data_IF_857620174019
#
_entry.id   IF_857620174019
#
_cell.length_a   1.000
_cell.length_b   1.000
_cell.length_c   1.000
_cell.angle_alpha   90.00
_cell.angle_beta   90.00
_cell.angle_gamma   90.00
#
_symmetry.space_group_name_H-M   'P 1'
#
loop_
_entity.id
_entity.type
_entity.pdbx_description
1 polymer ?
#
# COMPACT_ATOMS: atom_id res chain seq x y z
N UNK A 1 81.20 -13.42 24.74
CA UNK A 1 80.98 -11.90 24.38
C UNK A 1 79.33 -11.79 24.38
N UNK A 2 79.47 -10.96 26.07
CA UNK A 2 78.22 -10.82 26.27
C UNK A 2 77.42 -9.64 26.35
N UNK A 3 76.40 -9.88 25.50
CA UNK A 3 75.13 -8.96 24.97
C UNK A 3 74.94 -7.91 26.24
N UNK A 4 75.52 -6.60 26.15
CA UNK A 4 74.96 -5.65 26.88
C UNK A 4 73.62 -5.35 27.11
N UNK A 5 72.57 -6.24 28.12
CA UNK A 5 71.66 -5.81 28.12
C UNK A 5 70.99 -4.37 29.27
N UNK A 6 71.12 -3.21 27.71
CA UNK A 6 70.41 -2.11 28.50
C UNK A 6 69.44 -1.71 29.29
N UNK A 7 69.54 -2.06 30.38
CA UNK A 7 68.19 -1.72 31.71
C UNK A 7 67.98 -0.19 31.68
N UNK A 8 67.02 0.39 30.50
CA UNK A 8 66.39 1.53 31.24
C UNK A 8 65.57 1.42 31.83
N UNK A 9 65.74 1.49 33.21
CA UNK A 9 64.44 1.51 34.42
C UNK A 9 64.23 2.85 34.31
N UNK A 10 63.49 3.63 33.31
CA UNK A 10 62.62 4.97 33.38
C UNK A 10 61.47 4.48 34.43
N UNK A 11 60.95 5.12 35.43
CA UNK A 11 59.79 5.04 35.71
C UNK A 11 58.99 6.41 35.17
N UNK A 12 58.07 5.81 34.53
CA UNK A 12 56.91 6.35 33.67
C UNK A 12 56.09 7.31 35.11
N UNK A 13 55.71 8.57 35.12
CA UNK A 13 55.29 8.91 36.14
C UNK A 13 53.44 8.05 36.26
N UNK A 14 52.45 8.06 37.09
CA UNK A 14 51.68 7.52 36.98
C UNK A 14 50.35 8.31 36.32
N UNK A 15 50.54 9.48 36.47
CA UNK A 15 49.76 10.40 35.88
C UNK A 15 50.37 10.60 34.02
N UNK A 16 50.60 10.52 33.93
CA UNK A 16 51.63 10.13 32.18
C UNK A 16 50.45 8.81 31.85
N UNK A 17 50.79 7.63 32.49
CA UNK A 17 49.93 6.33 31.81
C UNK A 17 48.64 6.49 32.31
N UNK A 18 48.33 7.17 33.38
CA UNK A 18 46.72 7.86 33.33
C UNK A 18 46.01 8.58 31.62
N UNK A 19 47.24 9.30 31.42
CA UNK A 19 46.42 10.32 30.53
C UNK A 19 46.88 9.29 29.16
N UNK A 20 48.12 8.65 28.83
CA UNK A 20 47.80 7.70 27.83
C UNK A 20 46.72 7.09 27.58
N UNK A 21 46.40 6.23 28.86
CA UNK A 21 45.12 5.81 29.42
C UNK A 21 43.72 5.95 28.42
N UNK A 22 43.79 7.24 29.30
CA UNK A 22 42.34 8.12 28.55
C UNK A 22 42.26 8.29 27.31
N UNK A 23 43.65 9.24 26.84
CA UNK A 23 43.95 9.44 25.29
C UNK A 23 43.75 8.56 24.20
N UNK A 24 44.47 7.30 24.39
CA UNK A 24 44.60 6.15 23.17
C UNK A 24 43.78 5.22 23.60
N UNK A 25 43.19 4.88 24.75
CA UNK A 25 41.87 3.73 25.13
C UNK A 25 40.54 4.43 25.25
N UNK A 26 40.68 5.36 25.92
CA UNK A 26 39.22 5.26 26.83
C UNK A 26 38.52 6.29 25.85
N UNK A 27 39.13 7.61 25.47
CA UNK A 27 38.57 8.50 24.94
C UNK A 27 38.22 8.21 23.37
N UNK A 28 39.00 7.34 22.48
CA UNK A 28 38.86 6.62 21.10
C UNK A 28 37.39 5.72 21.40
N UNK A 29 36.78 5.20 22.64
CA UNK A 29 36.35 3.85 22.88
C UNK A 29 34.48 4.72 22.78
N UNK A 30 35.05 5.77 23.77
CA UNK A 30 33.79 6.65 24.15
C UNK A 30 32.94 7.63 22.71
N UNK A 31 34.20 8.20 22.03
CA UNK A 31 33.92 8.74 20.69
C UNK A 31 33.44 7.84 19.89
N UNK A 32 33.75 6.32 19.41
CA UNK A 32 33.02 5.23 18.69
C UNK A 32 31.21 5.43 19.10
N UNK A 33 31.41 5.02 20.41
CA UNK A 33 30.01 5.04 20.69
C UNK A 33 29.28 6.32 21.01
N UNK A 34 29.61 7.20 21.42
CA UNK A 34 28.83 8.78 21.13
C UNK A 34 28.51 8.75 19.22
N UNK A 35 29.64 8.72 18.50
CA UNK A 35 28.65 8.51 17.46
C UNK A 35 28.50 7.82 16.18
N UNK A 36 28.30 6.53 16.85
CA UNK A 36 27.20 5.27 16.77
C UNK A 36 25.82 5.63 17.41
N UNK A 37 25.83 5.87 18.32
CA UNK A 37 24.63 6.53 19.34
C UNK A 37 23.83 7.87 18.28
N UNK A 38 24.91 8.78 17.86
CA UNK A 38 24.35 9.95 17.18
C UNK A 38 23.95 10.02 15.80
N UNK A 39 24.77 8.46 15.58
CA UNK A 39 24.06 8.25 13.57
C UNK A 39 23.09 7.24 13.93
N UNK A 40 22.61 6.32 14.44
CA UNK A 40 21.66 5.67 14.99
C UNK A 40 20.47 6.68 15.43
N UNK A 41 20.21 7.92 15.87
CA UNK A 41 19.36 8.95 16.39
C UNK A 41 19.04 9.27 14.61
N UNK A 42 20.15 9.94 14.40
CA UNK A 42 20.66 10.47 13.19
C UNK A 42 19.28 9.89 11.59
N UNK A 43 19.90 8.45 11.53
CA UNK A 43 19.64 7.19 10.61
C UNK A 43 17.69 7.40 11.26
N UNK A 44 17.10 7.01 12.09
CA UNK A 44 16.27 7.14 12.68
C UNK A 44 15.16 8.04 11.74
N UNK A 45 15.34 9.18 12.53
CA UNK A 45 14.85 10.62 11.93
C UNK A 45 14.80 10.99 10.16
N UNK A 46 16.25 10.53 9.68
CA UNK A 46 16.06 10.53 7.93
C UNK A 46 15.34 9.27 7.50
N UNK A 47 14.67 8.18 7.99
CA UNK A 47 14.19 7.26 7.75
C UNK A 47 12.99 7.30 8.13
N UNK A 48 12.33 7.87 9.39
CA UNK A 48 11.03 8.63 9.15
C UNK A 48 10.28 9.39 8.13
N UNK A 49 11.32 10.75 8.06
CA UNK A 49 10.88 11.28 6.98
C UNK A 49 11.09 10.66 5.56
N UNK A 50 12.45 9.63 5.39
CA UNK A 50 12.14 9.02 3.63
C UNK A 50 10.44 8.42 3.71
N UNK A 51 10.50 7.61 4.83
CA UNK A 51 8.41 6.39 4.55
C UNK A 51 7.72 7.20 4.50
N UNK A 52 7.58 8.48 5.20
CA UNK A 52 6.77 9.30 5.31
C UNK A 52 5.39 9.54 4.14
N UNK A 53 6.62 9.95 2.98
CA UNK A 53 5.97 9.76 1.91
C UNK A 53 5.04 8.53 1.35
N UNK A 54 6.19 7.60 1.13
CA UNK A 54 5.58 5.99 1.46
C UNK A 54 3.91 6.11 2.13
N UNK A 55 4.09 6.44 3.24
CA UNK A 55 3.23 6.36 4.15
C UNK A 55 1.90 7.07 3.70
N UNK A 56 2.11 8.41 2.85
CA UNK A 56 0.89 8.89 2.65
C UNK A 56 0.38 8.75 1.48
N UNK A 57 1.38 7.82 0.17
CA UNK A 57 0.77 7.43 -0.72
C UNK A 57 0.31 5.88 -0.54
N UNK A 58 0.95 5.11 0.51
CA UNK A 58 -0.47 4.35 0.65
C UNK A 58 -1.31 4.10 1.41
N UNK A 59 -1.49 5.36 2.49
CA UNK A 59 -2.89 5.64 2.99
C UNK A 59 -4.10 6.41 1.67
N UNK A 60 -3.36 6.74 0.77
CA UNK A 60 -4.57 6.87 -0.74
C UNK A 60 -4.65 5.83 -1.06
N UNK A 61 -3.86 4.74 -1.25
CA UNK A 61 -4.30 3.55 -1.95
C UNK A 61 -5.41 3.27 -0.63
N UNK A 62 -5.18 2.65 0.29
CA UNK A 62 -5.49 2.75 1.15
C UNK A 62 -7.33 2.66 1.21
N UNK A 63 -7.33 4.07 1.27
CA UNK A 63 -8.66 4.84 0.71
C UNK A 63 -9.54 4.30 -0.03
N UNK A 64 -8.78 4.14 -1.43
CA UNK A 64 -9.37 3.42 -2.87
C UNK A 64 -9.69 2.40 -2.91
N UNK A 65 -9.19 1.21 -1.81
CA UNK A 65 -9.32 0.20 -2.12
C UNK A 65 -10.50 -0.28 -0.78
N UNK A 66 -10.73 0.82 0.04
CA UNK A 66 -11.97 0.56 1.06
C UNK A 66 -13.27 0.88 -0.06
N UNK A 67 -13.37 1.23 -1.11
CA UNK A 67 -14.50 1.54 -1.61
C UNK A 67 -14.52 0.50 -2.26
N UNK A 68 -15.86 0.07 -2.15
CA UNK A 68 -16.94 -1.23 -2.23
C UNK A 68 -16.73 -1.47 -4.35
N UNK A 69 -16.67 -0.45 -4.93
CA UNK A 69 -16.48 -1.04 -6.46
C UNK A 69 -15.08 -1.61 -6.31
N UNK A 70 -14.01 -1.19 -5.60
CA UNK A 70 -12.99 -1.62 -6.18
C UNK A 70 -12.70 -2.66 -5.65
N UNK A 71 -13.12 -3.17 -4.52
CA UNK A 71 -13.26 -4.52 -3.60
C UNK A 71 -14.39 -5.45 -4.58
N UNK A 72 -15.39 -4.93 -5.47
CA UNK A 72 -16.08 -6.13 -6.36
C UNK A 72 -15.23 -5.96 -7.49
N UNK A 73 -14.51 -5.21 -8.67
CA UNK A 73 -13.70 -4.55 -9.51
C UNK A 73 -12.47 -6.39 -9.26
N UNK A 74 -11.50 -5.49 -7.90
CA UNK A 74 -10.61 -6.33 -8.05
C UNK A 74 -10.76 -7.97 -7.72
N UNK A 75 -12.07 -8.54 -6.99
CA UNK A 75 -12.52 -9.40 -7.00
C UNK A 75 -12.72 -10.59 -7.89
N UNK A 76 -13.79 -9.96 -8.99
CA UNK A 76 -14.44 -10.13 -10.27
C UNK A 76 -12.91 -10.59 -11.29
N UNK A 77 -12.04 -9.45 -11.23
CA UNK A 77 -10.54 -9.32 -12.00
C UNK A 77 -9.96 -10.64 -11.71
N UNK A 78 -9.77 -10.97 -10.34
CA UNK A 78 -9.24 -12.04 -9.84
C UNK A 78 -10.02 -13.75 -10.33
N UNK A 79 -11.16 -13.51 -10.14
CA UNK A 79 -11.45 -14.37 -10.47
C UNK A 79 -11.65 -14.96 -11.69
N UNK A 80 -12.56 -13.90 -12.64
CA UNK A 80 -12.33 -14.60 -14.73
C UNK A 80 -10.99 -14.84 -14.86
N UNK A 81 -9.73 -13.79 -14.21
CA UNK A 81 -7.90 -14.18 -14.22
C UNK A 81 -8.24 -15.61 -14.60
N UNK A 82 -8.52 -16.20 -12.79
CA UNK A 82 -7.78 -17.64 -12.68
C UNK A 82 -8.48 -18.78 -13.38
N UNK A 83 -10.46 -18.54 -14.32
CA UNK A 83 -10.45 -19.34 -14.63
C UNK A 83 -9.65 -20.27 -16.07
N UNK A 84 -10.09 -21.35 -15.96
CA UNK A 84 -9.12 -21.91 -17.23
C UNK A 84 -9.65 -22.52 -18.32
N UNK A 85 -11.44 -22.68 -17.69
CA UNK A 85 -11.97 -23.19 -18.99
C UNK A 85 -13.49 -21.81 -18.80
N UNK A 86 -14.11 -22.36 -20.31
CA UNK A 86 -15.46 -21.41 -19.94
C UNK A 86 -16.22 -21.42 -19.55
N UNK A 87 -17.29 -20.61 -18.51
CA UNK A 87 -18.11 -20.95 -17.36
C UNK A 87 -19.52 -21.64 -18.38
N UNK A 88 -19.84 -22.96 -17.79
CA UNK A 88 -21.42 -23.33 -18.45
C UNK A 88 -22.55 -22.10 -17.88
N UNK A 89 -22.78 -21.25 -19.33
CA UNK A 89 -23.77 -20.31 -19.83
C UNK A 89 -24.72 -21.03 -19.56
N UNK A 90 -25.16 -22.00 -19.68
CA UNK A 90 -26.44 -22.54 -19.94
C UNK A 90 -27.33 -22.72 -18.09
N UNK A 91 -26.03 -22.92 -17.59
CA UNK A 91 -26.61 -23.20 -15.92
C UNK A 91 -25.99 -21.97 -15.06
N UNK A 92 -26.45 -20.60 -15.15
CA UNK A 92 -26.01 -19.36 -14.74
C UNK A 92 -25.93 -19.93 -12.88
N UNK A 93 -26.96 -20.48 -12.50
CA UNK A 93 -27.14 -21.08 -11.17
C UNK A 93 -25.16 -21.57 -10.76
N UNK A 94 -24.78 -22.48 -11.54
CA UNK A 94 -23.50 -22.88 -11.47
C UNK A 94 -22.80 -22.14 -11.31
N UNK A 95 -22.89 -21.31 -12.49
CA UNK A 95 -21.50 -20.10 -12.26
C UNK A 95 -22.05 -19.10 -11.10
N UNK A 96 -22.84 -19.05 -10.82
CA UNK A 96 -23.48 -17.75 -9.29
C UNK A 96 -22.28 -18.90 -8.09
N UNK A 97 -22.64 -19.91 -7.85
CA UNK A 97 -22.50 -21.24 -7.32
C UNK A 97 -20.93 -21.22 -6.66
N UNK A 98 -20.03 -21.31 -8.35
CA UNK A 98 -18.49 -21.16 -8.18
C UNK A 98 -17.76 -19.92 -8.14
N UNK A 99 -18.20 -18.74 -8.29
CA UNK A 99 -18.29 -16.99 -7.87
C UNK A 99 -18.58 -17.06 -6.56
N UNK A 100 -19.55 -17.30 -5.82
CA UNK A 100 -19.57 -17.28 -4.47
C UNK A 100 -18.59 -17.89 -3.78
N UNK A 101 -18.45 -18.95 -4.20
CA UNK A 101 -17.46 -20.05 -3.17
C UNK A 101 -16.10 -20.09 -3.22
N UNK A 102 -15.51 -19.10 -4.38
CA UNK A 102 -13.67 -18.34 -5.00
C UNK A 102 -13.89 -16.86 -3.96
N UNK A 103 -14.96 -16.14 -4.32
CA UNK A 103 -14.87 -14.78 -3.72
C UNK A 103 -15.59 -14.32 -2.17
N UNK A 104 -16.20 -15.16 -1.83
CA UNK A 104 -16.91 -15.12 -0.74
C UNK A 104 -18.43 -13.78 -1.01
N UNK A 105 -18.18 -13.37 -2.42
CA UNK A 105 -19.31 -12.48 -2.46
C UNK A 105 -20.86 -13.25 -3.59
N UNK A 106 -21.59 -13.22 -2.96
CA UNK A 106 -23.09 -13.18 -3.46
C UNK A 106 -23.65 -12.80 -4.53
N UNK A 107 -23.46 -12.39 -5.67
CA UNK A 107 -24.29 -11.24 -6.51
C UNK A 107 -25.86 -11.81 -6.58
N UNK A 108 -26.55 -10.93 -6.35
CA UNK A 108 -28.12 -10.76 -6.72
C UNK A 108 -28.60 -11.51 -7.54
N UNK A 109 -28.16 -11.34 -8.72
CA UNK A 109 -28.54 -11.83 -10.18
C UNK A 109 -27.63 -12.35 -11.04
N UNK A 110 -27.44 -12.96 -12.06
CA UNK A 110 -26.47 -13.16 -13.22
C UNK A 110 -27.67 -13.30 -14.29
N UNK A 111 -26.89 -12.32 -15.42
CA UNK A 111 -27.67 -13.33 -17.00
C UNK A 111 -25.97 -13.20 -18.22
N UNK A 112 -26.36 -14.48 -18.14
CA UNK A 112 -25.70 -15.18 -18.97
C UNK A 112 -25.76 -15.83 -20.52
N UNK A 113 -25.20 -15.15 -21.51
CA UNK A 113 -24.97 -15.50 -23.03
C UNK A 113 -24.55 -16.83 -23.94
N UNK A 114 -25.09 -17.43 -24.91
CA UNK A 114 -24.24 -17.73 -25.49
C UNK A 114 -23.24 -17.36 -26.79
N UNK A 115 -22.84 -18.32 -27.16
CA UNK A 115 -21.91 -17.49 -28.51
C UNK A 115 -22.58 -16.49 -29.08
N UNK A 116 -22.23 -15.50 -30.20
CA UNK A 116 -23.02 -14.44 -31.18
C UNK A 116 -24.37 -13.80 -30.29
N UNK A 117 -24.17 -14.28 -29.11
CA UNK A 117 -25.49 -13.48 -28.27
C UNK A 117 -27.02 -13.72 -28.92
N UNK A 118 -26.99 -15.37 -29.31
CA UNK A 118 -28.53 -15.74 -30.04
C UNK A 118 -28.86 -16.62 -29.41
N UNK A 119 -28.80 -16.71 -27.93
CA UNK A 119 -30.41 -16.72 -26.88
C UNK A 119 -29.12 -16.25 -25.10
N UNK A 120 -29.96 -16.46 -24.18
CA UNK A 120 -29.87 -16.12 -22.91
C UNK A 120 -30.52 -16.63 -22.19
N UNK A 121 -29.47 -17.19 -20.62
CA UNK A 121 -30.20 -17.65 -19.89
C UNK A 121 -30.03 -16.50 -18.28
N UNK A 122 -30.55 -16.74 -17.26
CA UNK A 122 -30.50 -15.89 -15.99
C UNK A 122 -30.77 -16.81 -14.72
N UNK A 123 -30.00 -16.47 -13.98
CA UNK A 123 -30.13 -16.62 -12.18
C UNK A 123 -30.62 -15.70 -11.63
N UNK A 124 -31.78 -15.52 -10.71
CA UNK A 124 -31.76 -14.05 -9.93
C UNK A 124 -32.43 -14.88 -8.72
N UNK A 125 -31.93 -14.25 -7.20
CA UNK A 125 -32.01 -14.94 -6.08
C UNK A 125 -33.28 -14.05 -6.24
N UNK A 126 -34.12 -14.85 -5.13
CA UNK A 126 -35.48 -14.79 -4.87
C UNK A 126 -36.35 -13.61 -4.45
N UNK A 127 -35.62 -12.50 -3.99
CA UNK A 127 -35.51 -11.11 -3.92
C UNK A 127 -35.16 -10.33 -5.56
N UNK A 128 -34.64 -10.56 -6.16
CA UNK A 128 -34.17 -9.86 -7.39
C UNK A 128 -35.61 -10.55 -8.39
N UNK A 129 -35.37 -11.99 -8.19
CA UNK A 129 -37.15 -12.37 -9.23
C UNK A 129 -38.08 -11.50 -8.75
N UNK A 130 -38.46 -11.48 -7.61
CA UNK A 130 -39.60 -11.00 -6.71
C UNK A 130 -39.90 -9.59 -7.43
N UNK A 131 -38.77 -8.82 -7.73
CA UNK A 131 -38.99 -7.52 -8.32
C UNK A 131 -38.69 -7.40 -9.64
N UNK A 132 -37.68 -8.19 -10.24
CA UNK A 132 -37.86 -8.02 -12.10
C UNK A 132 -38.67 -9.10 -12.44
N UNK A 133 -39.67 -8.88 -12.47
CA UNK A 133 -40.84 -10.04 -12.77
C UNK A 133 -40.75 -10.98 -14.18
N UNK A 134 -40.31 -10.15 -15.47
CA UNK A 134 -40.23 -10.55 -17.06
C UNK A 134 -38.77 -9.57 -17.32
N UNK A 135 -37.59 -10.09 -17.71
CA UNK A 135 -36.77 -9.84 -18.74
C UNK A 135 -37.04 -9.92 -20.68
N UNK A 136 -37.29 -8.62 -20.87
CA UNK A 136 -37.85 -8.66 -22.44
C UNK A 136 -36.87 -9.20 -23.05
N UNK A 137 -36.87 -10.22 -23.68
CA UNK A 137 -35.92 -11.48 -24.71
C UNK A 137 -35.14 -10.51 -25.73
N UNK A 138 -36.19 -9.92 -26.45
CA UNK A 138 -35.78 -8.79 -28.14
C UNK A 138 -34.61 -7.58 -27.26
N UNK A 139 -35.12 -7.01 -26.23
CA UNK A 139 -34.52 -6.17 -25.93
C UNK A 139 -32.93 -6.22 -25.37
N UNK A 140 -33.55 -7.02 -24.42
CA UNK A 140 -31.57 -7.79 -23.59
C UNK A 140 -30.91 -8.26 -24.60
N UNK A 141 -30.96 -8.56 -25.54
CA UNK A 141 -30.64 -9.48 -26.56
C UNK A 141 -29.80 -8.25 -27.25
N UNK A 142 -30.42 -7.10 -27.46
CA UNK A 142 -29.95 -5.88 -28.69
C UNK A 142 -29.28 -5.08 -27.24
N UNK A 143 -29.85 -5.19 -26.39
CA UNK A 143 -28.86 -4.31 -25.51
C UNK A 143 -26.84 -5.22 -25.22
N UNK A 144 -27.32 -6.70 -25.38
CA UNK A 144 -26.10 -7.78 -24.87
C UNK A 144 -25.22 -7.31 -26.12
N UNK A 145 -26.19 -7.40 -27.89
CA UNK A 145 -24.84 -7.36 -28.69
C UNK A 145 -24.65 -6.06 -28.67
N UNK A 146 -25.04 -4.06 -28.04
CA UNK A 146 -24.63 -3.53 -28.65
C UNK A 146 -23.14 -3.63 -27.45
N UNK A 147 -23.25 -3.62 -26.15
CA UNK A 147 -22.22 -3.76 -24.84
C UNK A 147 -21.06 -4.47 -25.61
N UNK A 148 -21.34 -5.96 -26.52
CA UNK A 148 -20.28 -6.41 -27.14
C UNK A 148 -19.58 -5.52 -28.39
N UNK A 149 -20.51 -5.02 -29.00
CA UNK A 149 -19.81 -4.15 -30.51
C UNK A 149 -20.12 -5.62 -30.90
N UNK A 150 -20.95 -6.48 -31.09
CA UNK A 150 -21.08 -7.51 -31.62
C UNK A 150 -21.28 -7.37 -32.86
N UNK A 151 -21.04 -6.25 -33.67
CA UNK A 151 -21.57 -6.23 -35.05
C UNK A 151 -19.52 -6.06 -35.75
N UNK A 152 -18.88 -5.44 -34.93
CA UNK A 152 -17.59 -5.44 -34.97
C UNK A 152 -16.83 -6.64 -35.11
N UNK A 153 -17.27 -7.77 -34.87
CA UNK A 153 -16.88 -9.14 -34.05
C UNK A 153 -17.43 -10.29 -35.90
N UNK A 154 -16.66 -10.82 -36.12
CA UNK A 154 -17.38 -11.68 -36.75
C UNK A 154 -18.17 -13.25 -36.22
N UNK A 155 -19.31 -13.45 -36.26
CA UNK A 155 -20.03 -14.64 -36.14
C UNK A 155 -19.85 -16.12 -36.49
N UNK A 156 -20.29 -17.06 -35.54
CA UNK A 156 -20.12 -18.19 -35.95
C UNK A 156 -20.89 -19.00 -36.76
N UNK A 157 -22.53 -17.86 -37.02
CA UNK A 157 -24.04 -18.50 -37.18
C UNK A 157 -24.00 -17.00 -38.29
N UNK A 158 -24.28 -17.52 -39.85
CA UNK A 158 -24.51 -17.42 -41.07
C UNK A 158 -26.20 -16.58 -40.85
N UNK A 159 -26.87 -17.48 -40.09
CA UNK A 159 -28.06 -17.09 -39.37
C UNK A 159 -28.52 -15.90 -38.20
N UNK A 160 -27.65 -16.06 -37.47
CA UNK A 160 -27.27 -15.20 -36.26
C UNK A 160 -27.19 -13.89 -36.45
N UNK A 161 -26.05 -13.62 -37.35
CA UNK A 161 -25.51 -12.62 -38.35
C UNK A 161 -27.16 -11.86 -38.95
N UNK A 162 -27.36 -12.28 -39.79
CA UNK A 162 -28.48 -11.91 -40.82
C UNK A 162 -29.43 -11.34 -39.81
N UNK A 163 -30.01 -12.08 -38.47
CA UNK A 163 -30.75 -11.82 -37.62
C UNK A 163 -30.51 -10.70 -36.82
N UNK A 164 -28.93 -10.40 -36.51
CA UNK A 164 -28.02 -9.47 -35.66
C UNK A 164 -28.51 -7.99 -36.19
N UNK A 165 -28.12 -8.64 -37.54
CA UNK A 165 -27.57 -7.09 -38.73
C UNK A 165 -29.69 -6.50 -38.81
N UNK A 166 -30.39 -7.64 -39.12
CA UNK A 166 -31.85 -7.07 -39.27
C UNK A 166 -31.92 -6.61 -37.80
N UNK A 167 -31.82 -6.45 -36.86
CA UNK A 167 -32.09 -5.70 -35.33
C UNK A 167 -31.78 -4.29 -35.73
N UNK A 168 -30.70 -4.03 -35.77
CA UNK A 168 -30.15 -2.83 -35.96
C UNK A 168 -30.30 -2.06 -37.49
N UNK A 169 -30.94 -2.21 -38.69
CA UNK A 169 -31.57 -2.26 -39.88
C UNK A 169 -31.73 -0.41 -39.55
N UNK A 170 -32.49 -0.14 -38.97
CA UNK A 170 -33.08 1.22 -38.93
C UNK A 170 -33.10 2.25 -37.57
N UNK A 171 -31.57 1.81 -36.84
CA UNK A 171 -31.39 2.31 -36.04
C UNK A 171 -30.04 3.16 -36.05
N UNK A 172 -30.32 4.49 -35.86
CA UNK A 172 -28.86 5.35 -35.87
C UNK A 172 -28.32 4.95 -34.56
N UNK A 173 -27.05 4.16 -34.55
CA UNK A 173 -26.23 3.26 -33.66
C UNK A 173 -26.11 3.97 -32.23
N UNK A 174 -25.83 5.36 -32.20
CA UNK A 174 -25.87 6.26 -31.48
C UNK A 174 -27.13 6.61 -30.58
N UNK A 175 -28.53 6.30 -31.12
CA UNK A 175 -29.62 6.58 -30.74
C UNK A 175 -30.06 5.47 -29.84
N UNK A 176 -29.77 4.03 -30.37
CA UNK A 176 -30.11 2.73 -30.69
C UNK A 176 -29.12 2.86 -28.67
N UNK A 177 -28.08 3.24 -28.35
CA UNK A 177 -27.05 3.04 -27.29
C UNK A 177 -27.97 3.90 -26.39
N UNK A 178 -28.45 4.88 -26.51
CA UNK A 178 -28.66 5.50 -25.50
C UNK A 178 -30.85 4.70 -25.42
N UNK A 179 -30.93 4.36 -26.05
CA UNK A 179 -32.62 3.74 -25.92
C UNK A 179 -32.57 2.11 -25.31
N UNK A 180 -31.19 1.81 -25.46
CA UNK A 180 -30.70 0.56 -24.67
C UNK A 180 -30.37 1.37 -23.00
N UNK A 181 -29.90 2.01 -22.89
CA UNK A 181 -28.93 2.29 -21.89
C UNK A 181 -30.42 3.14 -20.86
N UNK A 182 -31.52 3.46 -21.82
CA UNK A 182 -32.84 3.99 -20.95
C UNK A 182 -33.82 2.50 -20.46
N UNK A 183 -33.77 1.58 -21.79
CA UNK A 183 -34.44 0.15 -21.56
C UNK A 183 -33.37 -0.51 -20.12
N UNK A 184 -32.19 -0.46 -19.71
CA UNK A 184 -31.19 -1.22 -18.86
C UNK A 184 -31.89 -0.50 -17.47
N UNK A 185 -31.95 1.32 -17.44
CA UNK A 185 -32.62 1.75 -16.71
C UNK A 185 -33.81 1.82 -15.92
N UNK A 186 -34.90 1.41 -16.85
CA UNK A 186 -35.91 1.00 -16.82
C UNK A 186 -36.26 -0.21 -15.88
N UNK A 187 -35.48 -1.29 -16.76
CA UNK A 187 -35.77 -2.35 -15.80
C UNK A 187 -35.05 -3.00 -14.58
N UNK A 188 -33.71 -2.03 -14.03
CA UNK A 188 -33.37 -2.21 -12.95
C UNK A 188 -34.24 -1.37 -11.76
N UNK A 189 -35.19 -0.15 -12.34
CA UNK A 189 -35.30 1.13 -11.19
C UNK A 189 -34.25 1.46 -11.47
N UNK A 190 -33.59 2.12 -12.24
CA UNK A 190 -32.12 3.18 -11.45
C UNK A 190 -32.70 4.63 -11.71
N UNK A 191 -31.65 5.51 -10.71
CA UNK A 191 -32.16 6.75 -10.99
C UNK A 191 -31.49 7.75 -12.12
N UNK A 192 -30.50 7.13 -12.34
CA UNK A 192 -29.36 7.45 -13.91
C UNK A 192 -29.18 6.27 -14.84
N UNK A 193 -28.91 6.97 -15.90
CA UNK A 193 -28.83 6.35 -16.88
C UNK A 193 -26.87 5.63 -16.98
N UNK A 194 -26.48 4.63 -16.91
CA UNK A 194 -25.48 4.40 -16.58
C UNK A 194 -24.79 3.49 -17.83
N UNK A 195 -23.98 3.69 -18.83
CA UNK A 195 -23.34 3.22 -19.68
C UNK A 195 -22.72 1.29 -19.08
N UNK A 196 -22.88 0.47 -19.65
CA UNK A 196 -22.44 -0.40 -18.63
C UNK A 196 -20.87 -0.13 -19.64
N UNK A 197 -19.41 -0.96 -19.20
CA UNK A 197 -18.53 -0.68 -19.62
C UNK A 197 -17.98 -2.08 -19.46
N UNK A 198 -17.40 -2.59 -20.53
CA UNK A 198 -17.14 -4.14 -20.15
C UNK A 198 -15.66 -4.65 -19.18
N UNK A 199 -15.59 -4.89 -18.17
CA UNK A 199 -14.60 -5.46 -17.11
C UNK A 199 -14.28 -4.50 -16.34
N UNK A 200 -15.79 -3.60 -16.60
CA UNK A 200 -15.33 -2.47 -15.28
C UNK A 200 -16.81 -2.61 -14.19
N UNK A 201 -16.68 -1.95 -12.51
CA UNK A 201 -17.66 -1.98 -12.06
C UNK A 201 -18.37 -0.52 -12.37
N UNK A 202 -19.94 -0.63 -12.89
CA UNK A 202 -20.63 0.49 -12.88
C UNK A 202 -21.69 0.73 -11.73
N UNK A 203 -21.11 2.14 -10.74
CA UNK A 203 -22.05 2.14 -9.11
C UNK A 203 -23.41 2.94 -10.03
N UNK A 204 -24.63 2.26 -9.20
CA UNK A 204 -25.67 2.98 -9.33
C UNK A 204 -26.61 2.87 -7.87
N UNK A 205 -27.67 3.68 -8.25
CA UNK A 205 -28.68 3.50 -6.80
C UNK A 205 -29.92 2.94 -7.82
N UNK A 206 -30.60 1.94 -7.10
CA UNK A 206 -31.89 1.39 -7.40
C UNK A 206 -33.26 1.92 -6.24
N UNK A 207 -33.86 2.44 -6.35
CA UNK A 207 -34.86 2.03 -5.13
C UNK A 207 -35.65 0.70 -5.38
N UNK A 208 -35.90 0.00 -6.26
CA UNK A 208 -36.36 -1.22 -6.00
C UNK A 208 -35.31 -2.24 -5.63
N UNK A 209 -34.49 -2.28 -6.36
CA UNK A 209 -33.18 -2.79 -5.53
C UNK A 209 -32.51 -2.74 -3.92
N UNK A 210 -33.28 -1.41 -3.21
CA UNK A 210 -33.50 -1.31 -1.90
C UNK A 210 -32.17 -0.34 -1.42
N UNK A 211 -31.78 0.71 -2.57
CA UNK A 211 -30.27 1.44 -2.76
C UNK A 211 -29.05 1.24 -3.50
N UNK A 212 -27.69 1.07 -3.14
CA UNK A 212 -26.83 0.96 -4.09
C UNK A 212 -26.85 -0.33 -4.68
N UNK A 213 -26.59 -0.09 -5.76
CA UNK A 213 -26.14 -1.19 -6.71
C UNK A 213 -25.15 -1.09 -7.86
N UNK A 214 -24.26 -2.60 -7.64
CA UNK A 214 -23.05 -2.33 -8.91
C UNK A 214 -23.23 -3.26 -10.03
N UNK A 215 -22.75 -3.67 -11.24
CA UNK A 215 -23.25 -4.56 -12.01
C UNK A 215 -21.51 -4.25 -12.61
N UNK A 216 -21.46 -5.71 -13.03
CA UNK A 216 -19.90 -5.97 -13.64
C UNK A 216 -19.96 -6.78 -14.92
N UNK A 217 -19.87 -6.58 -16.11
CA UNK A 217 -19.86 -7.10 -17.35
C UNK A 217 -18.88 -8.14 -17.71
N UNK A 218 -18.74 -9.22 -17.83
CA UNK A 218 -17.26 -9.70 -18.42
C UNK A 218 -17.80 -10.84 -20.07
N UNK A 219 -17.49 -9.94 -20.86
CA UNK A 219 -16.98 -10.50 -22.27
C UNK A 219 -16.77 -11.65 -22.41
N UNK A 220 -16.33 -13.14 -22.75
CA UNK A 220 -15.84 -14.09 -23.81
C UNK A 220 -15.48 -13.88 -24.89
N UNK A 221 -14.62 -12.91 -25.13
CA UNK A 221 -13.74 -13.01 -26.38
C UNK A 221 -12.93 -13.64 -26.52
N UNK A 222 -12.17 -14.28 -28.11
CA UNK A 222 -11.86 -15.18 -28.62
C UNK A 222 -11.09 -14.91 -29.65
N UNK A 223 -9.59 -14.05 -29.87
CA UNK A 223 -9.15 -13.71 -31.36
C UNK A 223 -8.56 -15.10 -31.64
N UNK A 224 -9.22 -15.52 -32.76
CA UNK A 224 -8.85 -16.84 -34.18
C UNK A 224 -8.47 -16.09 -35.72
N UNK A 225 -7.27 -16.29 -35.47
CA UNK A 225 -6.91 -15.88 -36.96
C UNK A 225 -7.46 -14.54 -37.41
N UNK A 226 -6.68 -13.82 -36.80
CA UNK A 226 -6.62 -12.40 -36.85
C UNK A 226 -8.56 -11.59 -36.89
N UNK A 227 -9.57 -12.64 -36.47
CA UNK A 227 -10.77 -11.90 -36.37
C UNK A 227 -11.32 -12.26 -34.66
N UNK A 228 -12.15 -11.32 -34.33
CA UNK A 228 -12.53 -11.62 -32.68
C UNK A 228 -14.15 -12.03 -32.94
N UNK A 229 -14.12 -13.26 -32.13
CA UNK A 229 -15.39 -13.97 -31.63
C UNK A 229 -15.80 -13.77 -30.72
N UNK A 230 -17.03 -13.59 -30.34
CA UNK A 230 -17.77 -14.00 -29.03
C UNK A 230 -18.58 -15.31 -28.41
N UNK A 231 -17.51 -15.86 -27.75
CA UNK A 231 -18.01 -17.06 -27.53
C UNK A 231 -19.19 -17.34 -26.09
N UNK A 232 -19.29 -15.92 -25.57
CA UNK A 232 -20.06 -15.31 -24.47
C UNK A 232 -20.25 -14.52 -24.12
N UNK A 233 -20.74 -14.52 -23.07
CA UNK A 233 -20.73 -13.43 -21.69
C UNK A 233 -21.90 -13.23 -20.38
N UNK A 234 -21.06 -12.57 -19.10
CA UNK A 234 -21.97 -13.19 -18.05
C UNK A 234 -21.80 -11.30 -17.57
N UNK A 235 -23.00 -10.99 -16.95
CA UNK A 235 -23.46 -9.67 -16.41
C UNK A 235 -24.33 -9.75 -15.08
N UNK A 236 -22.95 -9.98 -14.41
CA UNK A 236 -23.62 -9.75 -12.60
C UNK A 236 -23.87 -8.82 -12.18
N UNK A 237 -25.01 -9.12 -11.17
CA UNK A 237 -25.46 -7.88 -10.80
C UNK A 237 -25.43 -7.89 -8.80
N UNK A 238 -24.76 -6.62 -8.57
CA UNK A 238 -24.45 -6.95 -7.17
C UNK A 238 -25.89 -5.91 -6.42
N UNK A 239 -26.57 -6.45 -5.21
CA UNK A 239 -26.78 -5.54 -4.37
C UNK A 239 -26.14 -4.78 -2.97
N UNK A 240 -25.55 -3.95 -2.86
CA UNK A 240 -24.89 -3.12 -2.15
C UNK A 240 -25.37 -3.48 -0.66
N UNK A 241 -26.37 -3.81 -0.15
CA UNK A 241 -27.10 -4.16 1.30
C UNK A 241 -26.29 -5.45 1.44
N UNK A 242 -25.97 -6.28 0.25
CA UNK A 242 -25.91 -7.90 0.34
C UNK A 242 -24.44 -8.13 0.71
N UNK A 243 -23.74 -7.10 0.45
CA UNK A 243 -22.36 -6.71 0.13
C UNK A 243 -21.83 -6.15 1.53
N UNK A 244 -20.88 -7.31 2.99
CA UNK A 244 -20.52 -6.53 3.72
C UNK A 244 -19.49 -5.83 3.94
N UNK A 245 -19.24 -4.42 4.49
CA UNK A 245 -18.20 -3.49 4.26
C UNK A 245 -17.10 -4.45 4.96
N UNK A 246 -16.91 -5.11 6.04
CA UNK A 246 -16.32 -5.66 6.89
C UNK A 246 -15.34 -6.75 5.84
N UNK A 247 -15.79 -7.17 4.91
CA UNK A 247 -15.07 -8.09 3.77
C UNK A 247 -14.01 -6.83 3.21
N UNK A 248 -15.05 -5.90 2.66
CA UNK A 248 -14.13 -5.00 1.94
C UNK A 248 -13.08 -4.83 2.81
N UNK A 249 -13.33 -3.91 3.84
CA UNK A 249 -11.82 -3.87 4.79
C UNK A 249 -11.32 -5.00 4.98
N UNK A 250 -11.47 -5.60 5.27
CA UNK A 250 -10.01 -6.91 5.52
C UNK A 250 -9.38 -6.73 4.11
N UNK A 251 -10.46 -7.42 2.90
CA UNK A 251 -9.37 -7.41 1.42
C UNK A 251 -8.46 -6.02 1.26
N UNK A 252 -8.91 -4.66 2.13
CA UNK A 252 -8.18 -3.98 1.63
C UNK A 252 -7.18 -3.93 2.64
N UNK A 253 -6.85 -4.24 4.20
CA UNK A 253 -5.95 -4.27 5.01
C UNK A 253 -4.85 -5.06 4.60
N UNK A 254 -4.81 -6.41 4.02
CA UNK A 254 -4.63 -7.45 3.70
C UNK A 254 -3.43 -6.90 2.04
N UNK A 255 -3.86 -5.73 1.66
CA UNK A 255 -3.17 -5.45 0.22
C UNK A 255 -1.81 -4.66 0.39
N UNK A 256 -1.59 -4.64 1.46
CA UNK A 256 -0.65 -3.96 2.32
C UNK A 256 0.83 -4.08 1.23
N UNK A 257 1.69 -2.59 1.07
CA UNK A 257 2.48 -2.23 0.63
C UNK A 257 3.93 -3.47 1.30
N UNK A 258 4.90 -4.00 0.28
CA UNK A 258 5.50 -4.73 1.31
C UNK A 258 6.10 -3.54 2.11
N UNK A 259 6.67 -3.94 3.39
CA UNK A 259 6.90 -3.88 4.73
C UNK A 259 6.09 -2.27 4.98
N UNK A 260 4.77 -2.15 4.83
CA UNK A 260 3.60 -1.32 5.30
C UNK A 260 2.58 -1.85 5.85
N UNK A 261 1.84 -1.73 6.90
CA UNK A 261 0.83 -2.54 7.78
C UNK A 261 -0.10 -1.91 7.77
N UNK A 262 -1.79 -2.23 7.02
CA UNK A 262 -3.07 -1.54 6.98
C UNK A 262 -3.72 -2.13 8.15
N UNK A 263 -4.34 -1.10 9.06
CA UNK A 263 -5.19 -1.20 10.02
C UNK A 263 -6.09 -0.51 10.23
N UNK A 264 -7.03 -0.46 10.97
CA UNK A 264 -8.18 0.61 11.25
C UNK A 264 -7.97 0.58 13.28
N UNK A 265 -8.46 1.71 13.35
CA UNK A 265 -8.27 2.17 15.11
C UNK A 265 -9.52 2.78 15.15
N UNK A 266 -10.44 2.48 16.37
CA UNK A 266 -11.56 3.40 16.08
C UNK A 266 -10.78 4.89 17.37
N UNK A 267 -11.79 5.85 16.59
CA UNK A 267 -12.10 6.92 17.20
C UNK A 267 -11.80 6.74 18.99
N UNK A 268 -11.19 7.72 19.53
CA UNK A 268 -11.46 7.83 21.43
C UNK A 268 -12.55 8.36 21.94
N UNK A 269 -13.04 9.10 20.92
CA UNK A 269 -14.28 10.10 21.17
C UNK A 269 -15.20 10.04 20.45
N UNK A 270 -16.38 9.79 20.82
CA UNK A 270 -17.51 9.48 20.50
C UNK A 270 -18.67 10.79 19.44
N UNK A 271 -18.64 11.10 18.35
CA UNK A 271 -18.59 12.23 17.33
C UNK A 271 -20.68 12.51 17.61
N UNK A 272 -21.21 11.42 17.91
CA UNK A 272 -22.81 11.18 18.72
C UNK A 272 -22.85 11.69 20.24
N UNK A 273 -21.67 12.11 20.93
CA UNK A 273 -22.41 12.14 22.42
C UNK A 273 -20.87 13.45 22.77
N UNK A 274 -20.72 13.69 22.04
CA UNK A 274 -19.56 15.03 22.84
C UNK A 274 -20.01 16.21 21.98
N UNK A 275 -20.69 16.61 23.51
CA UNK A 275 -20.61 18.23 23.84
C UNK A 275 -19.27 18.90 23.38
N UNK A 276 -18.30 18.80 22.73
CA UNK A 276 -16.79 19.91 22.48
C UNK A 276 -17.10 19.22 20.84
N UNK A 277 -17.65 20.67 20.25
CA UNK A 277 -17.26 21.21 19.16
C UNK A 277 -15.87 21.14 19.24
N UNK A 278 -15.56 19.83 17.72
CA UNK A 278 -14.39 19.52 17.05
C UNK A 278 -13.38 18.77 18.10
N UNK A 279 -13.29 17.84 17.63
CA UNK A 279 -12.06 16.90 18.06
C UNK A 279 -11.39 16.58 16.53
N UNK A 280 -10.33 17.67 16.88
CA UNK A 280 -9.24 17.23 15.60
C UNK A 280 -8.86 15.96 15.17
N UNK A 281 -10.03 15.99 14.10
CA UNK A 281 -9.46 14.39 13.14
C UNK A 281 -8.46 14.64 12.46
N UNK A 282 -7.18 15.15 12.74
CA UNK A 282 -5.96 15.76 11.80
C UNK A 282 -5.07 14.44 11.50
N UNK A 283 -5.21 14.20 10.18
CA UNK A 283 -4.13 13.41 9.64
C UNK A 283 -2.87 13.26 9.97
N UNK A 284 -2.49 12.45 11.10
CA UNK A 284 -1.48 12.76 11.63
C UNK A 284 -0.53 11.59 11.87
N UNK A 285 1.02 11.69 12.00
CA UNK A 285 2.10 11.18 12.43
C UNK A 285 2.11 10.89 13.90
N UNK A 286 2.40 10.01 14.94
CA UNK A 286 2.49 9.50 15.98
C UNK A 286 3.69 8.42 15.76
N UNK A 287 4.30 8.11 17.08
CA UNK A 287 5.18 7.09 17.65
C UNK A 287 4.48 6.56 18.71
N UNK A 288 4.72 5.10 18.69
CA UNK A 288 4.53 4.16 19.88
C UNK A 288 5.19 3.03 19.98
N UNK A 289 5.23 2.15 20.87
CA UNK A 289 6.27 1.00 21.10
C UNK A 289 6.00 0.18 20.24
N UNK A 290 5.59 0.28 19.37
CA UNK A 290 5.45 -0.91 18.13
C UNK A 290 5.80 -0.36 16.82
N UNK A 291 6.18 0.93 16.57
CA UNK A 291 6.61 1.44 15.18
C UNK A 291 5.69 2.87 15.26
N UNK A 292 6.25 3.39 13.77
CA UNK A 292 5.85 4.88 13.09
C UNK A 292 4.58 4.49 12.57
N UNK A 293 3.55 5.49 12.64
CA UNK A 293 2.23 5.45 12.27
C UNK A 293 1.94 6.55 11.56
N UNK A 294 0.73 6.46 11.04
CA UNK A 294 -0.17 7.61 10.13
C UNK A 294 -1.41 7.61 9.98
N UNK A 295 -2.12 7.97 11.14
CA UNK A 295 -3.79 8.10 10.66
C UNK A 295 -4.48 8.67 10.38
N UNK A 296 -5.51 8.29 9.33
CA UNK A 296 -6.73 9.60 8.65
C UNK A 296 -7.55 9.06 9.09
N UNK A 297 -8.67 9.94 8.44
CA UNK A 297 -10.15 9.56 8.04
C UNK A 297 -10.23 8.41 6.74
N UNK A 298 -11.25 8.10 6.80
CA UNK A 298 -11.43 7.70 5.52
C UNK A 298 -12.10 8.68 4.40
N UNK A 299 -11.89 8.37 2.73
CA UNK A 299 -12.81 9.30 1.81
C UNK A 299 -14.21 9.25 2.41
N UNK A 300 -14.81 10.30 1.94
CA UNK A 300 -16.26 10.77 1.54
C UNK A 300 -17.51 9.65 1.36
N UNK A 301 -16.79 8.65 0.16
CA UNK A 301 -17.56 8.03 -0.39
C UNK A 301 -17.18 6.51 0.36
N UNK A 302 -16.15 6.19 0.90
CA UNK A 302 -16.25 5.29 1.73
C UNK A 302 -17.39 5.27 3.44
N UNK A 303 -17.44 7.15 3.67
CA UNK A 303 -17.64 7.06 5.18
C UNK A 303 -19.17 6.83 4.59
N UNK A 304 -19.77 7.17 3.52
CA UNK A 304 -21.00 6.87 3.61
C UNK A 304 -21.94 5.58 3.24
N UNK A 305 -20.68 4.86 2.09
CA UNK A 305 -20.77 3.58 1.66
C UNK A 305 -21.02 2.39 3.51
N UNK A 306 -19.85 2.99 4.93
CA UNK A 306 -20.04 2.25 5.75
C UNK A 306 -21.37 2.86 6.25
N UNK A 307 -21.58 4.38 6.35
CA UNK A 307 -23.01 4.63 7.36
C UNK A 307 -24.32 4.10 6.66
N UNK A 308 -24.53 3.91 5.39
CA UNK A 308 -25.59 3.62 4.57
C UNK A 308 -25.94 1.79 4.68
N UNK A 309 -24.84 0.93 4.49
CA UNK A 309 -24.24 -0.06 4.52
C UNK A 309 -24.98 -0.49 3.04
N UNK A 310 -24.93 0.12 2.11
CA UNK A 310 -25.82 0.22 0.70
C UNK A 310 -27.15 0.23 0.40
N UNK A 311 -27.92 0.37 1.31
CA UNK A 311 -29.26 0.80 1.75
C UNK A 311 -29.64 2.52 0.83
N UNK A 312 -30.70 3.15 1.07
CA UNK A 312 -31.00 4.54 1.10
C UNK A 312 -30.77 5.27 2.02
N UNK A 313 -30.63 4.59 3.10
CA UNK A 313 -30.92 5.29 4.64
C UNK A 313 -30.01 4.75 5.71
N UNK A 314 -29.14 5.73 6.57
CA UNK A 314 -28.00 5.76 7.28
C UNK A 314 -28.21 4.89 8.52
N UNK A 315 -28.30 3.15 7.68
CA UNK A 315 -28.97 2.44 8.95
C UNK A 315 -27.46 2.61 10.40
N UNK A 316 -26.60 2.36 9.84
CA UNK A 316 -25.06 2.55 10.66
C UNK A 316 -24.75 4.11 11.34
N UNK A 317 -25.33 4.53 10.99
CA UNK A 317 -25.34 6.26 11.40
C UNK A 317 -24.51 6.06 12.76
N UNK A 318 -25.51 5.81 13.69
CA UNK A 318 -25.15 6.00 15.11
C UNK A 318 -23.98 4.98 15.76
N UNK A 319 -23.48 3.97 15.35
CA UNK A 319 -22.75 2.95 15.57
C UNK A 319 -21.43 3.34 14.82
N UNK A 320 -21.33 4.13 13.36
CA UNK A 320 -20.16 4.79 13.10
C UNK A 320 -20.04 6.32 13.94
N UNK A 321 -21.01 6.82 14.52
CA UNK A 321 -20.67 8.27 14.86
C UNK A 321 -20.22 7.98 16.35
N UNK A 322 -21.07 7.14 16.76
CA UNK A 322 -20.20 6.47 18.48
C UNK A 322 -18.57 5.92 18.53
N UNK A 323 -18.72 5.46 17.55
CA UNK A 323 -17.30 5.16 17.43
C UNK A 323 -16.89 4.74 15.92
N UNK A 324 -16.45 6.08 15.11
CA UNK A 324 -15.58 6.22 14.12
C UNK A 324 -14.84 5.42 14.16
N UNK A 325 -14.18 4.69 13.05
CA UNK A 325 -13.15 3.93 12.51
C UNK A 325 -12.61 4.95 11.66
N UNK A 326 -10.89 4.72 11.88
CA UNK A 326 -9.72 5.76 10.98
C UNK A 326 -8.87 4.64 10.80
N UNK A 327 -8.17 4.53 9.36
CA UNK A 327 -7.20 4.49 8.73
C UNK A 327 -6.03 4.59 9.28
N UNK A 328 -4.80 3.44 9.75
CA UNK A 328 -3.77 3.56 10.37
C UNK A 328 -2.87 2.85 9.12
N UNK A 329 -2.10 3.68 8.46
CA UNK A 329 -0.93 2.93 7.85
C UNK A 329 0.54 2.20 9.08
N UNK A 330 1.42 1.99 9.19
CA UNK A 330 2.18 1.13 9.94
C UNK A 330 3.45 0.96 9.89
N UNK A 331 4.78 1.37 10.29
CA UNK A 331 6.06 0.66 10.04
C UNK A 331 6.45 0.39 11.35
N UNK A 332 7.14 -0.89 11.15
CA UNK A 332 7.58 -1.38 12.47
C UNK A 332 9.42 -0.54 12.85
N UNK A 333 9.27 -0.76 13.97
CA UNK A 333 10.60 -0.01 14.42
C UNK A 333 11.90 -0.82 13.73
N UNK A 334 11.64 -2.30 13.81
CA UNK A 334 12.91 -3.01 13.12
C UNK A 334 12.97 -2.76 11.84
N UNK A 335 11.93 -2.14 10.94
CA UNK A 335 12.39 -2.12 9.41
C UNK A 335 12.94 -0.17 9.52
N UNK A 336 12.92 0.56 10.42
CA UNK A 336 13.57 2.08 10.82
C UNK A 336 14.58 1.93 11.08
N UNK A 337 15.05 0.84 11.94
CA UNK A 337 16.52 0.85 12.61
C UNK A 337 17.74 0.87 11.30
N UNK A 338 18.72 1.49 12.22
CA UNK A 338 20.09 1.24 11.58
C UNK A 338 20.55 -0.19 11.66
N UNK A 339 21.00 -0.74 10.04
CA UNK A 339 21.67 -2.26 10.41
C UNK A 339 22.77 -2.66 11.28
N UNK A 340 23.29 -1.82 12.10
CA UNK A 340 24.67 -1.72 12.70
C UNK A 340 23.90 -1.82 14.23
N UNK A 341 22.51 -1.18 14.50
CA UNK A 341 22.07 -1.20 15.31
C UNK A 341 21.54 -2.74 16.20
N UNK A 342 21.51 -4.05 15.94
CA UNK A 342 21.64 -4.93 16.40
C UNK A 342 23.40 -5.13 17.21
N UNK A 343 24.05 -4.82 16.38
CA UNK A 343 25.65 -4.97 16.72
C UNK A 343 26.21 -4.32 17.74
N UNK A 344 25.16 -2.94 18.04
CA UNK A 344 25.28 -2.02 19.33
C UNK A 344 26.21 -2.88 20.57
N UNK A 345 25.14 -4.04 20.63
CA UNK A 345 26.15 -5.10 22.12
C UNK A 345 27.32 -5.14 21.77
N UNK A 346 27.74 -5.86 20.57
CA UNK A 346 28.96 -6.47 20.70
C UNK A 346 29.92 -4.98 20.67
N UNK A 347 29.76 -4.20 19.80
CA UNK A 347 30.72 -3.13 19.32
C UNK A 347 30.91 -2.54 20.70
N UNK A 348 30.16 -2.42 21.67
CA UNK A 348 30.03 -2.05 23.08
C UNK A 348 30.94 -2.88 23.65
N UNK A 349 30.57 -4.32 23.93
CA UNK A 349 31.47 -5.16 24.27
C UNK A 349 32.99 -4.92 24.20
N UNK A 350 33.44 -5.06 22.88
CA UNK A 350 34.79 -4.59 22.01
C UNK A 350 35.68 -3.50 22.64
N UNK A 351 34.65 -2.77 22.62
CA UNK A 351 34.56 -1.33 23.09
C UNK A 351 35.37 -1.01 24.65
N UNK A 352 34.72 -1.69 25.83
CA UNK A 352 35.38 -1.92 26.86
C UNK A 352 36.54 -2.90 26.87
N UNK A 353 36.06 -3.99 26.62
CA UNK A 353 37.52 -5.15 25.99
C UNK A 353 38.98 -4.15 25.83
N UNK A 354 38.80 -3.22 24.87
CA UNK A 354 39.23 -2.48 24.84
C UNK A 354 40.33 -1.69 25.18
N UNK A 355 39.47 -0.86 25.97
CA UNK A 355 39.80 -0.13 27.53
C UNK A 355 40.01 -0.89 28.56
N UNK A 356 40.10 -1.73 28.72
CA UNK A 356 39.86 -2.77 29.89
C UNK A 356 41.55 -3.58 29.62
N UNK A 357 41.76 -3.78 27.94
CA UNK A 357 43.43 -4.81 28.07
C UNK A 357 44.10 -3.31 27.79
N UNK A 358 44.13 -2.08 27.53
CA UNK A 358 44.50 -0.60 27.54
C UNK A 358 44.99 -0.99 28.85
N UNK A 359 44.00 -1.06 29.78
CA UNK A 359 44.30 -0.48 31.53
C UNK A 359 45.56 -1.53 31.94
N UNK A 360 45.38 -3.28 31.68
CA UNK A 360 46.09 -4.27 32.06
C UNK A 360 46.95 -3.88 31.39
N UNK A 361 47.82 -3.62 29.91
CA UNK A 361 48.54 -3.41 29.88
C UNK A 361 49.77 -2.47 29.89
N UNK A 362 48.96 -1.07 30.19
CA UNK A 362 49.81 -0.15 30.92
C UNK A 362 50.06 -0.22 32.95
N UNK A 363 49.08 -0.86 33.33
CA UNK A 363 49.72 -1.69 34.75
C UNK A 363 50.69 -2.46 34.67
N UNK A 364 50.19 -3.29 33.73
CA UNK A 364 51.76 -4.77 33.57
C UNK A 364 53.21 -3.40 33.47
N UNK A 365 53.02 -2.47 32.63
CA UNK A 365 54.68 -1.51 32.11
C UNK A 365 54.79 -1.03 33.37
N UNK A 366 53.96 -0.46 34.44
CA UNK A 366 54.10 0.00 35.43
C UNK A 366 54.76 -0.21 36.33
N UNK A 367 54.25 -1.41 36.84
CA UNK A 367 54.80 -2.64 37.62
C UNK A 367 56.04 -3.37 37.20
N UNK A 368 55.90 -3.78 36.14
CA UNK A 368 57.01 -4.56 35.80
C UNK A 368 58.06 -4.44 34.80
N UNK A 369 57.61 -3.34 33.96
CA UNK A 369 58.64 -2.43 32.88
C UNK A 369 58.68 -3.49 31.98
N UNK A 370 59.19 -3.20 31.10
CA UNK A 370 59.39 -3.75 29.45
C UNK A 370 60.54 -4.93 29.74
N UNK A 371 60.52 -6.37 30.28
CA UNK A 371 61.49 -7.47 29.68
C UNK A 371 60.66 -8.09 28.43
N UNK A 372 60.78 -7.70 27.29
CA UNK A 372 60.08 -8.35 25.74
C UNK A 372 61.42 -9.15 25.52
N UNK A 373 61.41 -10.13 25.26
CA UNK A 373 62.78 -10.97 24.78
C UNK A 373 62.54 -10.91 23.09
N UNK A 374 61.93 -9.82 22.42
CA UNK A 374 61.57 -9.35 21.10
C UNK A 374 62.62 -8.27 20.89
N UNK A 375 63.37 -8.25 19.71
CA UNK A 375 64.05 -7.18 18.67
C UNK A 375 63.32 -5.98 18.85
N UNK A 376 64.54 -4.89 18.61
CA UNK A 376 63.63 -3.48 19.00
C UNK A 376 62.54 -3.26 17.64
N UNK A 377 62.73 -3.59 16.90
CA UNK A 377 61.99 -3.96 15.36
C UNK A 377 60.51 -3.99 16.19
N UNK A 378 60.54 -5.29 16.37
CA UNK A 378 59.26 -6.10 16.53
C UNK A 378 58.70 -5.27 17.35
N UNK A 379 59.49 -4.92 18.35
CA UNK A 379 58.44 -4.05 19.66
C UNK A 379 57.90 -3.02 18.67
N UNK A 380 58.38 -1.94 18.71
CA UNK A 380 58.20 -0.61 17.72
C UNK A 380 57.05 -1.20 16.64
N UNK A 381 57.42 -1.79 15.81
CA UNK A 381 56.71 -2.45 15.06
C UNK A 381 55.19 -2.74 14.86
N UNK A 382 54.67 -3.50 16.20
CA UNK A 382 53.67 -4.26 17.13
C UNK A 382 52.90 -3.27 17.62
N UNK A 383 53.80 -2.36 18.50
CA UNK A 383 53.46 -1.17 19.64
C UNK A 383 52.36 -0.21 18.20
N UNK A 384 53.68 0.21 17.26
CA UNK A 384 53.05 1.75 16.14
C UNK A 384 51.95 0.51 15.43
N UNK A 385 52.06 -0.68 14.99
CA UNK A 385 50.93 -1.14 14.43
C UNK A 385 49.53 -1.20 15.71
N UNK A 386 49.22 -1.85 16.73
CA UNK A 386 48.51 -1.52 17.86
C UNK A 386 47.96 0.29 17.67
N UNK A 387 48.91 1.18 18.25
CA UNK A 387 48.32 2.24 17.91
C UNK A 387 48.22 3.01 17.11
N UNK A 388 48.43 2.77 15.03
CA UNK A 388 47.61 3.23 14.56
C UNK A 388 46.77 2.22 14.23
N UNK A 389 46.52 1.32 13.92
CA UNK A 389 45.10 0.28 14.04
C UNK A 389 43.83 1.27 14.82
N UNK A 390 43.74 1.95 16.17
CA UNK A 390 42.68 2.92 16.43
C UNK A 390 42.72 4.41 15.72
N UNK A 391 43.56 4.72 15.30
CA UNK A 391 43.17 6.06 14.81
C UNK A 391 42.65 5.59 13.05
N UNK A 392 43.10 4.23 12.10
CA UNK A 392 42.59 3.91 11.11
C UNK A 392 41.10 3.89 11.40
N UNK A 393 40.67 2.70 12.47
CA UNK A 393 39.35 2.79 12.63
C UNK A 393 38.75 3.60 13.14
N UNK A 394 39.14 4.64 13.95
CA UNK A 394 38.69 6.07 14.03
C UNK A 394 38.36 6.63 12.85
N UNK A 395 39.63 7.24 12.16
CA UNK A 395 39.00 7.75 10.52
C UNK A 395 38.16 6.83 9.50
N UNK A 396 38.18 5.69 9.49
CA UNK A 396 37.33 4.63 8.95
C UNK A 396 35.94 4.77 9.33
N UNK A 397 35.76 4.45 10.71
CA UNK A 397 34.26 5.45 11.32
C UNK A 397 33.72 6.92 11.05
N UNK A 398 34.95 7.81 11.41
CA UNK A 398 34.20 8.78 10.82
C UNK A 398 34.11 9.01 9.47
N UNK A 399 34.82 8.62 8.69
CA UNK A 399 33.92 8.92 7.08
C UNK A 399 33.12 8.13 7.05
N UNK A 400 32.77 6.77 7.43
CA UNK A 400 31.70 6.54 7.58
C UNK A 400 30.68 6.75 7.85
N UNK A 401 30.19 7.14 8.94
CA UNK A 401 29.63 8.05 9.74
C UNK A 401 29.71 9.98 9.23
N UNK A 402 30.43 10.17 8.45
CA UNK A 402 30.64 11.42 7.41
C UNK A 402 29.83 10.98 6.23
N UNK A 403 29.96 10.09 5.47
CA UNK A 403 29.70 9.62 4.21
C UNK A 403 28.18 9.52 4.15
N UNK A 404 27.68 8.63 5.35
CA UNK A 404 26.46 8.65 5.80
C UNK A 404 25.35 9.65 6.53
N UNK A 405 25.96 11.00 6.90
CA UNK A 405 26.23 11.90 7.27
C UNK A 405 25.86 12.93 5.85
N UNK A 406 26.45 12.96 4.91
CA UNK A 406 26.60 13.88 3.56
C UNK A 406 25.17 13.14 2.64
N UNK A 407 25.19 11.94 2.76
CA UNK A 407 24.25 11.17 2.03
C UNK A 407 22.43 12.08 2.65
N UNK A 408 22.99 11.63 3.59
CA UNK A 408 21.29 12.35 4.19
C UNK A 408 20.83 13.87 4.41
N UNK A 409 22.56 14.50 4.26
CA UNK A 409 21.91 16.19 3.87
C UNK A 409 22.02 16.28 2.27
N UNK A 410 22.25 16.02 1.73
CA UNK A 410 22.12 15.70 0.37
C UNK A 410 20.61 15.19 0.03
N UNK A 411 20.07 14.87 0.63
CA UNK A 411 18.54 14.13 0.49
C UNK A 411 17.63 15.47 1.48
N UNK A 412 18.54 16.25 2.32
CA UNK A 412 17.94 17.28 2.97
C UNK A 412 17.83 18.46 1.56
N UNK A 413 18.92 18.90 0.97
CA UNK A 413 19.10 19.83 -0.12
C UNK A 413 17.94 19.61 -0.88
N UNK A 414 17.87 18.29 -1.02
CA UNK A 414 16.79 17.74 -2.22
C UNK A 414 15.49 17.92 -2.19
N UNK A 415 15.74 17.80 -0.91
CA UNK A 415 13.95 17.85 -0.28
C UNK A 415 13.72 19.28 -0.14
N UNK A 416 14.65 20.25 0.11
CA UNK A 416 14.42 21.45 0.19
C UNK A 416 13.86 22.39 -0.84
N UNK A 417 14.40 22.38 -1.83
CA UNK A 417 14.56 22.58 -3.78
C UNK A 417 13.29 21.40 -4.11
N UNK A 418 13.13 20.71 -3.55
CA UNK A 418 11.86 20.27 -3.92
C UNK A 418 10.05 21.27 -3.62
N UNK A 419 10.81 21.56 -2.48
CA UNK A 419 9.95 22.36 -1.61
C UNK A 419 9.26 23.78 -2.49
N UNK A 420 10.85 24.24 -2.57
CA UNK A 420 11.15 25.14 -3.11
C UNK A 420 10.65 25.39 -4.80
N UNK A 421 11.04 24.32 -5.41
CA UNK A 421 9.88 23.93 -6.87
C UNK A 421 8.34 23.83 -6.92
N UNK A 422 8.08 23.54 -5.93
CA UNK A 422 6.26 22.91 -5.28
C UNK A 422 5.86 24.47 -5.15
N UNK A 423 6.47 24.98 -4.44
CA UNK A 423 6.29 26.58 -4.28
C UNK A 423 6.14 27.48 -5.21
N UNK A 424 7.22 27.82 -5.99
CA UNK A 424 7.07 28.19 -7.62
C UNK A 424 6.72 27.64 -8.61
N UNK A 425 6.08 26.36 -8.57
CA UNK A 425 4.92 25.96 -9.31
C UNK A 425 3.88 26.61 -9.06
N UNK A 426 3.49 26.32 -7.58
CA UNK A 426 1.89 26.80 -7.02
C UNK A 426 1.80 27.67 -7.19
N UNK A 427 2.78 28.56 -6.88
CA UNK A 427 2.66 31.02 -7.06
C UNK A 427 2.50 30.99 -8.90
N UNK A 428 3.21 29.94 -9.40
CA UNK A 428 2.99 30.42 -10.72
C UNK A 428 2.12 29.72 -11.59
N UNK A 429 1.30 28.73 -11.07
CA UNK A 429 -0.09 28.09 -11.45
C UNK A 429 -1.09 29.44 -11.12
N UNK A 430 -1.34 29.62 -9.87
CA UNK A 430 -2.19 31.00 -9.33
C UNK A 430 -1.69 32.07 -10.02
N UNK A 431 -0.87 32.70 -10.73
CA UNK A 431 -0.65 33.72 -11.26
C UNK A 431 -1.18 33.10 -12.51
N UNK A 432 -1.00 32.41 -13.56
CA UNK A 432 -1.79 31.63 -14.58
C UNK A 432 -3.04 31.54 -14.60
N UNK A 433 -3.77 31.36 -13.41
CA UNK A 433 -4.95 31.49 -13.24
C UNK A 433 -5.49 32.82 -13.09
N UNK A 434 -5.15 33.40 -12.19
CA UNK A 434 -5.50 35.06 -12.29
C UNK A 434 -5.31 35.25 -13.47
N UNK A 435 -4.77 35.19 -14.53
CA UNK A 435 -4.54 35.66 -16.07
C UNK A 435 -5.62 35.32 -16.78
N UNK A 436 -5.58 34.17 -16.21
CA UNK A 436 -7.59 33.33 -17.54
C UNK A 436 -8.59 34.00 -17.08
N UNK A 437 -8.68 34.38 -15.75
CA UNK A 437 -9.41 35.03 -15.09
C UNK A 437 -10.07 36.95 -15.11
N UNK A 438 -9.13 37.22 -16.45
CA UNK A 438 -8.81 38.52 -17.02
C UNK A 438 -9.57 38.56 -18.26
#
# INVERSE_FOLDING_TARGET
>A
MSEQIIRIKRRINSLTLLLVWVMVFALPAFLVLLSLNYLFDLARVARQRAIAGAMTSEMEVFRQDLVVSSFIQNSMDKYFAGLSDLPDYRDPAAVLAGLASATGIQPAGIICHDADTADFAHHFTPFLAQQIKSLPRNLMRRYLVNLNQQLDCKFYSQQVETATRAMFRFADSERAGKDLDQFFRRVFTLITEIPLIPQRVSKSISSQLGGVVYFYYQPFIVDEAAAKYIKGGCLLIFRGADISWKNAALAAARRAAPGLLRSFVGQSHSLWSSDKNNPEIVTRFYEDSAGYHLISTFSQTSLIDITQGGTLLPVNLRSVAEKMPLLKVSVSWSQLQHPLLPWLSHITFICRLYVLFGAFFLLRFFFFGIEFRAGITSKVVVGTAFVLLLPVLLLLAGFVTWHQFHRIYGWYIAEARQKDAYVDFSEGFSGYQTTLQK
#
